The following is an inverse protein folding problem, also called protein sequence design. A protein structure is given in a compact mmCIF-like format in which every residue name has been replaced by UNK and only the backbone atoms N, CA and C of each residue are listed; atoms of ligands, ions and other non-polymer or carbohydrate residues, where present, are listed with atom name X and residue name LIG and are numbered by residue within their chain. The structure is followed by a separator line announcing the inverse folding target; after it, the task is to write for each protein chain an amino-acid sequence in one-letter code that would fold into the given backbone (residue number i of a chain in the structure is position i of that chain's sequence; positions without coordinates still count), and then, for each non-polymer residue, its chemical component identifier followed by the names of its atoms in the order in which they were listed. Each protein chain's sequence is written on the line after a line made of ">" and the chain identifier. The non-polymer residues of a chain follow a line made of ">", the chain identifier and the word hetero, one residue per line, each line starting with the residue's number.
data_IF_273633766831
#
_entry.id   IF_273633766831
#
_cell.length_a   1.000
_cell.length_b   1.000
_cell.length_c   1.000
_cell.angle_alpha   90.00
_cell.angle_beta   90.00
_cell.angle_gamma   90.00
#
_symmetry.space_group_name_H-M   'P 1'
#
loop_
_entity.id
_entity.type
_entity.pdbx_description
1 polymer ?
#
# COMPACT_ATOMS: atom_id res chain seq x y z
N UNK A 1 2.36 13.25 19.30
CA UNK A 1 3.78 12.83 18.81
C UNK A 1 3.98 11.64 18.20
N UNK A 2 3.51 9.95 19.29
CA UNK A 2 3.22 9.44 18.66
C UNK A 2 2.38 8.57 18.00
N UNK A 3 1.33 9.53 18.73
CA UNK A 3 0.04 9.28 18.03
C UNK A 3 -0.30 9.94 16.75
N UNK A 4 0.82 11.03 16.17
CA UNK A 4 0.41 11.68 14.69
C UNK A 4 1.48 10.36 13.69
N UNK A 5 2.37 9.59 14.25
CA UNK A 5 3.36 8.79 13.64
C UNK A 5 2.17 7.43 13.50
N UNK A 6 1.13 7.10 14.04
CA UNK A 6 -0.07 6.22 13.76
C UNK A 6 -1.19 6.51 12.81
N UNK A 7 -0.99 7.80 12.85
CA UNK A 7 -2.03 8.32 11.86
C UNK A 7 -1.60 8.42 10.87
N UNK A 8 -0.42 8.90 10.50
CA UNK A 8 0.63 8.70 8.95
C UNK A 8 1.00 7.46 8.51
N UNK A 9 0.77 6.37 9.49
CA UNK A 9 1.24 5.11 9.32
C UNK A 9 0.07 4.72 8.05
N UNK A 10 -1.28 4.84 8.91
CA UNK A 10 -2.16 4.35 8.71
C UNK A 10 -2.92 4.97 7.93
N UNK A 11 -2.54 6.21 7.11
CA UNK A 11 -3.15 6.86 6.16
C UNK A 11 -2.04 6.63 5.01
N UNK A 12 -0.79 6.24 5.19
CA UNK A 12 -0.25 5.78 3.84
C UNK A 12 -0.81 4.32 3.32
N UNK A 13 -0.63 3.45 4.82
CA UNK A 13 -1.01 2.13 4.14
C UNK A 13 -2.26 2.52 3.49
N UNK A 14 -3.36 3.18 4.00
CA UNK A 14 -4.45 3.03 3.12
C UNK A 14 -4.03 3.23 1.70
N UNK A 15 -3.72 4.60 1.57
CA UNK A 15 -3.30 5.40 0.30
C UNK A 15 -2.28 4.09 -0.96
N UNK A 16 -1.35 3.35 -0.44
CA UNK A 16 -0.70 2.21 -1.10
C UNK A 16 -1.82 1.05 -1.38
N UNK A 17 -2.76 0.89 -0.49
CA UNK A 17 -3.79 -0.24 -1.00
C UNK A 17 -4.68 -0.15 -1.84
N UNK A 18 -5.13 1.45 -1.71
CA UNK A 18 -6.01 2.28 -2.92
C UNK A 18 -5.46 2.19 -4.20
N UNK A 19 -4.47 2.50 -3.99
CA UNK A 19 -3.41 2.70 -5.23
C UNK A 19 -3.03 0.72 -5.89
N UNK A 20 -2.88 -0.08 -5.21
CA UNK A 20 -2.93 -1.59 -5.53
C UNK A 20 -4.16 -1.56 -6.30
N UNK A 21 -5.03 -1.81 -5.72
CA UNK A 21 -6.71 -1.86 -6.51
C UNK A 21 -6.62 -0.87 -7.37
N UNK A 22 -6.63 0.35 -7.72
CA UNK A 22 -6.42 0.93 -9.04
C UNK A 22 -5.83 0.59 -9.81
N UNK A 23 -4.25 -0.13 -9.92
CA UNK A 23 -3.37 -0.47 -10.33
C UNK A 23 -3.66 -2.05 -11.06
N UNK A 24 -4.50 -2.85 -10.39
CA UNK A 24 -4.84 -4.46 -10.57
C UNK A 24 -6.17 -3.99 -10.92
N UNK A 25 -6.80 -3.39 -11.15
CA UNK A 25 -8.36 -2.77 -12.08
C UNK A 25 -7.79 -2.39 -13.68
N UNK A 26 -6.39 -1.41 -14.02
CA UNK A 26 -5.66 -1.40 -15.24
C UNK A 26 -4.95 -2.33 -15.47
N UNK A 27 -5.14 -3.57 -15.16
CA UNK A 27 -4.70 -4.86 -15.41
C UNK A 27 -5.72 -5.83 -15.99
N UNK A 28 -6.78 -5.38 -15.51
CA UNK A 28 -8.30 -6.31 -15.69
C UNK A 28 -8.65 -5.42 -17.17
N UNK A 29 -8.65 -4.26 -17.21
CA UNK A 29 -8.75 -3.95 -18.02
C UNK A 29 -8.43 -4.43 -19.58
N UNK A 30 -8.94 -5.21 -20.54
CA UNK A 30 -8.43 -5.36 -22.26
C UNK A 30 -7.86 -4.22 -22.90
N UNK A 31 -6.54 -4.18 -22.60
CA UNK A 31 -5.88 -3.31 -23.64
C UNK A 31 -5.10 -3.44 -24.59
N UNK A 32 -5.53 -3.57 -26.22
CA UNK A 32 -4.95 -4.01 -26.88
C UNK A 32 -3.62 -3.86 -27.61
N UNK A 33 -3.56 -2.21 -26.99
CA UNK A 33 -2.18 -1.72 -27.30
C UNK A 33 -0.66 -1.73 -26.61
N UNK A 34 -1.26 -2.56 -25.91
CA UNK A 34 -0.09 -2.71 -24.15
C UNK A 34 1.21 -3.90 -24.40
N UNK A 35 2.15 -3.30 -24.39
CA UNK A 35 3.43 -4.28 -24.79
C UNK A 35 3.38 -5.02 -23.36
N UNK A 36 3.78 -6.59 -23.75
CA UNK A 36 4.48 -7.39 -22.19
C UNK A 36 5.09 -7.02 -21.14
N UNK A 37 5.78 -5.76 -21.38
CA UNK A 37 6.79 -4.89 -20.57
C UNK A 37 5.93 -4.23 -20.11
N UNK A 38 5.07 -3.45 -20.21
CA UNK A 38 4.10 -2.69 -19.60
C UNK A 38 2.84 -3.27 -18.49
N UNK A 39 2.57 -4.47 -19.12
CA UNK A 39 1.79 -5.37 -18.33
C UNK A 39 2.76 -5.41 -16.99
N UNK A 40 3.83 -6.48 -17.21
CA UNK A 40 4.62 -6.83 -15.69
C UNK A 40 5.14 -5.62 -15.06
N UNK A 41 5.50 -4.34 -15.45
CA UNK A 41 5.52 -3.28 -14.75
C UNK A 41 4.34 -2.88 -14.01
N UNK A 42 2.80 -3.11 -14.75
CA UNK A 42 2.03 -2.50 -13.71
C UNK A 42 1.96 -4.22 -12.21
N UNK A 43 2.00 -5.21 -12.92
CA UNK A 43 1.83 -6.39 -12.05
C UNK A 43 3.03 -6.17 -11.02
N UNK A 44 4.32 -5.80 -11.39
CA UNK A 44 5.00 -5.19 -10.43
C UNK A 44 5.05 -4.49 -9.51
N UNK A 45 4.85 -3.16 -10.04
CA UNK A 45 3.73 -1.77 -9.19
C UNK A 45 3.09 -2.56 -8.51
N UNK A 46 1.81 -3.29 -8.81
CA UNK A 46 0.50 -3.42 -8.02
C UNK A 46 1.05 -4.23 -6.58
N UNK A 47 1.79 -5.26 -7.07
CA UNK A 47 2.90 -6.21 -5.46
C UNK A 47 3.46 -5.34 -5.26
N UNK A 48 4.02 -4.41 -5.21
CA UNK A 48 4.90 -3.56 -4.67
C UNK A 48 4.63 -2.76 -3.51
N UNK A 49 3.55 -1.69 -4.48
CA UNK A 49 2.45 -1.19 -3.61
C UNK A 49 1.98 -1.94 -2.42
N UNK A 50 1.19 -3.05 -2.86
CA UNK A 50 0.65 -4.01 -1.94
C UNK A 50 1.10 -4.17 -0.96
N UNK A 51 2.72 -4.83 -1.06
CA UNK A 51 4.02 -5.19 0.04
C UNK A 51 4.17 -3.76 0.80
N UNK A 52 4.06 -2.85 0.08
CA UNK A 52 5.03 -1.61 0.88
C UNK A 52 3.29 -0.71 1.67
N UNK A 53 1.61 -1.42 1.93
CA UNK A 53 0.93 -1.10 2.15
C UNK A 53 0.76 -2.07 3.40
N UNK A 54 1.61 -3.47 3.09
CA UNK A 54 1.10 -3.92 4.64
C UNK A 54 2.16 -3.78 5.47
N UNK A 55 3.32 -3.63 5.02
CA UNK A 55 4.73 -3.14 6.03
C UNK A 55 3.89 -1.51 6.75
N UNK A 56 3.54 -0.91 6.45
CA UNK A 56 3.42 0.18 6.66
C UNK A 56 2.34 -0.09 7.85
N UNK A 57 1.10 -0.61 7.21
CA UNK A 57 0.12 -1.38 8.35
C UNK A 57 0.38 -1.51 9.22
N UNK A 58 1.40 -2.62 9.38
CA UNK A 58 2.22 -3.87 10.56
C UNK A 58 3.26 -1.94 11.33
N UNK A 59 3.52 -1.38 10.66
CA UNK A 59 4.86 -0.02 11.41
C UNK A 59 3.00 0.38 12.52
N UNK A 60 2.31 0.52 11.75
CA UNK A 60 1.18 1.19 12.38
C UNK A 60 0.56 0.76 13.54
N UNK A 61 0.58 -0.43 13.78
CA UNK A 61 0.02 -1.29 14.54
C UNK A 61 1.54 -1.73 15.64
N UNK A 62 2.66 -1.80 15.41
CA UNK A 62 3.24 -1.66 16.36
C UNK A 62 3.31 -0.11 17.28
N UNK A 63 3.05 0.79 16.68
CA UNK A 63 3.40 1.99 17.10
C UNK A 63 2.18 2.14 17.71
N UNK A 64 1.06 1.82 17.67
CA UNK A 64 -0.10 1.80 18.46
C UNK A 64 -0.06 0.82 19.72
N UNK A 65 0.42 -0.15 19.34
CA UNK A 65 0.96 -0.98 20.84
C UNK A 65 1.86 -0.42 21.50
N UNK A 66 2.81 0.58 21.11
CA UNK A 66 3.83 1.14 22.47
C UNK A 66 3.10 2.37 22.60
N UNK A 67 2.31 2.95 21.99
CA UNK A 67 1.42 4.10 22.70
C UNK A 67 0.49 3.94 24.22
N UNK A 68 -0.24 2.47 24.08
CA UNK A 68 -0.75 1.93 24.63
C UNK A 68 -0.24 1.38 25.71
N UNK A 69 1.37 1.11 25.47
CA UNK A 69 2.21 0.73 26.86
C UNK A 69 2.68 1.82 27.55
N UNK A 70 2.53 2.98 27.29
CA UNK A 70 3.17 3.82 27.81
C UNK A 70 1.90 5.20 28.56
N UNK A 71 1.11 4.36 27.94
CA UNK A 71 -0.01 5.28 28.96
C UNK A 71 -0.68 3.92 30.18
#
# INVERSE_FOLDING_TARGET
>A
MLADKVTDYKRFAFILLALSVFLFIGLIVPNEGVSQYQQIALIGLSVCSLAFAALFHKKAMKAQEQLYSEE
#
